data_IF_451920732359
#
_entry.id   IF_451920732359
#
_cell.length_a   1.000
_cell.length_b   1.000
_cell.length_c   1.000
_cell.angle_alpha   90.00
_cell.angle_beta   90.00
_cell.angle_gamma   90.00
#
_symmetry.space_group_name_H-M   'P 1'
#
loop_
_entity.id
_entity.type
_entity.pdbx_description
1 polymer ?
#
# COMPACT_ATOMS: atom_id res chain seq x y z
N UNK A 1 21.13 8.71 20.71
CA UNK A 1 20.27 8.47 19.39
C UNK A 1 20.64 6.73 19.34
N UNK A 2 19.16 5.88 19.31
CA UNK A 2 19.08 4.21 19.14
C UNK A 2 18.13 3.47 19.07
N UNK A 3 16.77 4.24 19.04
CA UNK A 3 15.81 3.65 18.67
C UNK A 3 14.98 4.57 17.28
N UNK A 4 15.06 3.62 16.42
CA UNK A 4 14.69 3.94 15.02
C UNK A 4 13.35 4.11 15.02
N UNK A 5 12.27 4.93 14.04
CA UNK A 5 10.97 4.81 14.42
C UNK A 5 10.78 5.73 12.65
N UNK A 6 9.76 4.66 12.04
CA UNK A 6 9.19 4.94 10.84
C UNK A 6 8.06 5.46 10.78
N UNK A 7 8.01 6.64 10.72
CA UNK A 7 7.47 8.21 10.44
C UNK A 7 6.65 8.23 9.32
N UNK A 8 4.82 8.32 9.71
CA UNK A 8 3.68 8.60 8.47
C UNK A 8 3.10 9.74 8.40
N UNK A 9 2.74 10.08 7.45
CA UNK A 9 2.13 11.11 7.38
C UNK A 9 1.04 11.19 8.62
N UNK A 10 0.18 12.88 8.69
CA UNK A 10 -0.70 12.85 9.47
C UNK A 10 -1.76 11.71 9.35
N UNK A 11 -2.81 10.84 9.93
CA UNK A 11 -3.47 10.09 9.74
C UNK A 11 -3.33 9.04 8.81
N UNK A 12 -2.28 8.74 8.34
CA UNK A 12 -1.06 8.09 7.47
C UNK A 12 -1.54 6.61 7.94
N UNK A 13 -2.38 6.04 8.88
CA UNK A 13 -2.69 4.75 9.71
C UNK A 13 -2.90 3.78 8.66
N UNK A 14 -3.77 3.97 7.61
CA UNK A 14 -3.54 3.29 6.41
C UNK A 14 -1.91 2.72 5.86
N UNK A 15 -1.53 3.74 5.42
CA UNK A 15 0.10 3.64 4.90
C UNK A 15 0.65 2.69 5.93
N UNK A 16 0.80 3.44 7.36
CA UNK A 16 1.22 2.45 8.45
C UNK A 16 0.93 0.84 8.35
N UNK A 17 -0.31 0.96 7.99
CA UNK A 17 -0.55 -0.79 7.65
C UNK A 17 0.22 -1.16 6.75
N UNK A 18 0.03 -0.41 5.69
CA UNK A 18 0.45 -0.85 4.13
C UNK A 18 2.13 -1.32 4.97
N UNK A 19 2.83 -0.29 5.43
CA UNK A 19 3.96 -0.69 5.37
C UNK A 19 4.29 -1.81 6.42
N UNK A 20 3.69 -2.30 7.55
CA UNK A 20 3.55 -3.49 8.37
C UNK A 20 3.78 -4.56 7.51
N UNK A 21 2.55 -4.60 6.58
CA UNK A 21 2.57 -5.85 5.65
C UNK A 21 3.51 -6.16 4.66
N UNK A 22 4.15 -4.64 3.98
CA UNK A 22 5.43 -5.32 3.14
C UNK A 22 6.32 -5.53 3.69
N UNK A 23 6.64 -5.09 5.32
CA UNK A 23 7.59 -5.56 6.36
C UNK A 23 7.34 -7.17 6.32
N UNK A 24 6.00 -7.75 6.67
CA UNK A 24 5.68 -8.73 6.38
C UNK A 24 5.65 -9.74 5.51
N UNK A 25 5.44 -9.07 4.40
CA UNK A 25 5.78 -9.88 2.91
C UNK A 25 7.15 -10.47 2.41
N UNK A 26 7.91 -9.93 3.27
CA UNK A 26 9.17 -10.32 2.69
C UNK A 26 9.66 -11.62 3.67
N UNK A 27 8.60 -12.34 4.13
CA UNK A 27 8.93 -13.35 4.44
C UNK A 27 7.50 -14.29 4.55
N UNK A 28 6.67 -13.89 4.39
CA UNK A 28 5.16 -14.62 4.22
C UNK A 28 4.65 -13.89 2.83
N UNK A 29 4.89 -15.02 1.99
CA UNK A 29 4.64 -14.64 0.56
C UNK A 29 2.72 -14.59 0.17
N UNK A 30 1.86 -15.47 1.30
CA UNK A 30 0.69 -14.80 1.27
C UNK A 30 0.17 -13.37 1.06
N UNK A 31 0.77 -12.71 2.19
CA UNK A 31 0.84 -11.51 2.83
C UNK A 31 1.54 -10.30 1.26
N UNK A 32 2.58 -11.19 0.37
CA UNK A 32 3.38 -10.25 -0.47
C UNK A 32 2.05 -10.59 -1.72
N UNK A 33 1.41 -11.59 -2.45
CA UNK A 33 0.73 -11.34 -2.96
C UNK A 33 -0.82 -10.96 -2.92
N UNK A 34 -1.11 -10.36 -1.41
CA UNK A 34 -2.39 -9.71 -0.91
C UNK A 34 -2.20 -8.72 -1.59
N UNK A 35 -0.53 -8.03 -1.33
CA UNK A 35 -0.08 -6.47 -1.52
C UNK A 35 -0.08 -6.72 -3.10
N UNK A 36 0.46 -7.30 -3.95
CA UNK A 36 0.48 -7.12 -5.52
C UNK A 36 -0.79 -7.34 -6.00
N UNK A 37 -1.97 -7.70 -5.79
CA UNK A 37 -3.68 -7.63 -6.22
C UNK A 37 -3.83 -6.12 -5.56
N UNK A 38 -3.75 -5.66 -4.19
CA UNK A 38 -3.91 -4.68 -3.79
C UNK A 38 -3.40 -3.58 -4.78
N UNK A 39 -2.32 -3.84 -5.04
CA UNK A 39 -1.83 -2.61 -6.10
C UNK A 39 -1.94 -2.37 -7.31
N UNK A 40 -2.16 -3.64 -7.73
CA UNK A 40 -3.02 -3.42 -9.09
C UNK A 40 -4.11 -3.33 -8.99
N UNK A 41 -5.44 -3.39 -8.27
CA UNK A 41 -6.69 -2.39 -8.14
C UNK A 41 -6.64 -1.26 -7.70
N UNK A 42 -5.14 -0.57 -7.20
CA UNK A 42 -5.29 1.01 -7.19
C UNK A 42 -4.64 1.50 -8.45
N UNK A 43 -4.21 0.83 -9.62
CA UNK A 43 -3.75 1.03 -10.73
C UNK A 43 -4.82 1.08 -11.49
N UNK A 44 -5.63 0.17 -11.67
CA UNK A 44 -7.15 -0.32 -12.38
C UNK A 44 -8.15 1.22 -11.53
N UNK A 45 -8.71 1.11 -10.25
CA UNK A 45 -8.98 2.13 -9.94
C UNK A 45 -8.64 3.74 -10.77
N UNK A 46 -7.41 4.16 -10.63
CA UNK A 46 -6.90 5.17 -11.42
C UNK A 46 -7.02 5.87 -12.75
N UNK A 47 -6.54 3.86 -13.45
CA UNK A 47 -7.09 4.10 -15.15
C UNK A 47 -8.58 4.67 -14.89
N UNK A 48 -9.51 3.86 -14.04
CA UNK A 48 -10.94 3.79 -14.30
C UNK A 48 -11.56 5.50 -14.39
N UNK A 49 -11.03 5.94 -13.09
CA UNK A 49 -11.15 7.45 -12.92
C UNK A 49 -10.66 8.52 -13.79
N UNK A 50 -9.83 8.45 -14.52
CA UNK A 50 -8.95 8.67 -16.00
C UNK A 50 -9.63 8.80 -17.17
N UNK A 51 -10.75 7.56 -17.16
CA UNK A 51 -11.59 7.51 -18.11
C UNK A 51 -12.74 8.18 -18.03
N UNK A 52 -13.86 8.12 -16.75
CA UNK A 52 -14.10 8.60 -16.69
C UNK A 52 -14.25 10.12 -16.75
N UNK A 53 -13.28 10.81 -16.27
CA UNK A 53 -13.16 12.10 -16.56
C UNK A 53 -12.80 12.86 -17.72
N UNK A 54 -12.45 11.71 -18.57
CA UNK A 54 -12.77 12.33 -20.10
C UNK A 54 -13.41 11.67 -21.20
N UNK A 55 -14.61 11.05 -20.38
CA UNK A 55 -16.12 10.77 -21.20
C UNK A 55 -16.80 11.83 -21.36
#
# INVERSE_FOLDING_TARGET
AGVPVATMALNGARNAGILAAQIIGTFDPTVADALFVYKESLKEKVAQMSLDLHA
#
